data_IF_777650027556
#
_entry.id   IF_777650027556
#
_cell.length_a   1.000
_cell.length_b   1.000
_cell.length_c   1.000
_cell.angle_alpha   90.00
_cell.angle_beta   90.00
_cell.angle_gamma   90.00
#
_symmetry.space_group_name_H-M   'P 1'
#
loop_
_entity.id
_entity.type
_entity.pdbx_description
1 polymer ?
#
# COMPACT_ATOMS: atom_id res chain seq x y z
N UNK A 1 3.12 11.69 -3.44
CA UNK A 1 4.18 12.38 -3.98
C UNK A 1 5.34 11.16 -3.33
N UNK A 2 6.47 10.85 -4.46
CA UNK A 2 7.47 9.74 -3.65
C UNK A 2 8.62 10.84 -3.29
N UNK A 3 8.06 11.92 -3.39
CA UNK A 3 9.68 13.01 -3.49
C UNK A 3 9.77 13.23 -1.99
N UNK A 4 8.45 13.11 -1.18
CA UNK A 4 8.53 14.19 -0.07
C UNK A 4 9.03 14.07 0.86
N UNK A 5 9.91 15.31 1.60
CA UNK A 5 11.05 14.56 2.30
C UNK A 5 10.65 14.50 3.20
N UNK A 6 9.08 14.55 3.94
CA UNK A 6 8.62 14.73 5.12
C UNK A 6 7.33 13.68 5.05
N UNK A 7 7.81 12.34 4.52
CA UNK A 7 7.26 11.26 4.40
C UNK A 7 6.91 10.26 5.59
N UNK A 8 7.98 10.60 6.11
CA UNK A 8 7.90 9.75 7.17
C UNK A 8 7.35 9.79 8.64
N UNK A 9 7.27 11.37 8.84
CA UNK A 9 6.36 11.84 9.95
C UNK A 9 5.21 11.69 9.88
N UNK A 10 4.18 10.48 8.96
CA UNK A 10 2.72 10.38 8.87
C UNK A 10 2.11 9.80 10.30
N UNK A 11 1.04 9.94 10.37
CA UNK A 11 0.31 9.10 11.35
C UNK A 11 -0.30 8.03 11.48
N UNK A 12 0.11 7.37 10.22
CA UNK A 12 -0.77 5.84 9.81
C UNK A 12 -0.39 4.93 11.00
N UNK A 13 0.72 4.70 11.71
CA UNK A 13 1.16 4.53 13.04
C UNK A 13 1.15 4.74 14.15
N UNK A 14 0.26 5.87 14.12
CA UNK A 14 0.75 6.53 15.90
C UNK A 14 1.65 6.99 15.80
N UNK A 15 1.52 7.62 17.04
CA UNK A 15 2.86 8.15 17.39
C UNK A 15 2.91 8.13 19.24
N UNK A 16 3.93 8.20 20.21
CA UNK A 16 3.70 8.43 21.82
C UNK A 16 3.49 6.98 22.01
N UNK A 17 3.10 6.68 23.19
CA UNK A 17 3.14 5.45 24.02
C UNK A 17 2.08 4.06 23.21
N UNK A 18 1.33 4.72 22.17
CA UNK A 18 0.36 3.76 21.46
C UNK A 18 1.03 3.61 19.86
N UNK A 19 2.60 3.92 19.93
CA UNK A 19 2.70 3.75 18.49
C UNK A 19 2.80 1.95 18.20
N UNK A 20 2.28 1.99 16.70
CA UNK A 20 1.91 1.00 16.58
C UNK A 20 3.18 -0.05 16.62
N UNK A 21 3.28 -1.64 17.28
CA UNK A 21 4.09 -2.27 17.66
C UNK A 21 4.54 -2.82 16.55
N UNK A 22 3.64 -3.12 15.32
CA UNK A 22 3.53 -3.84 14.42
C UNK A 22 4.96 -2.84 13.05
N UNK A 23 4.72 -1.84 13.22
CA UNK A 23 5.24 -0.78 12.48
C UNK A 23 6.29 -1.36 11.44
N UNK A 24 7.52 -1.81 12.14
CA UNK A 24 8.44 -2.35 11.13
C UNK A 24 8.29 -3.29 10.56
N UNK A 25 7.19 -4.38 11.27
CA UNK A 25 7.26 -5.80 10.20
C UNK A 25 6.05 -5.49 8.89
N UNK A 26 5.14 -4.67 9.40
CA UNK A 26 4.31 -4.30 8.61
C UNK A 26 5.14 -3.28 6.80
N UNK A 27 5.88 -2.78 7.35
CA UNK A 27 6.87 -2.04 6.20
C UNK A 27 7.86 -3.23 5.59
N UNK A 28 7.98 -4.01 6.38
CA UNK A 28 8.83 -4.99 5.45
C UNK A 28 8.02 -5.93 4.78
N UNK A 29 6.15 -6.39 5.35
CA UNK A 29 6.03 -6.98 4.64
C UNK A 29 5.46 -6.37 3.19
N UNK A 30 5.16 -4.84 3.16
CA UNK A 30 5.16 -4.00 2.05
C UNK A 30 5.98 -4.23 1.33
N UNK A 31 7.44 -3.79 1.49
CA UNK A 31 8.58 -3.36 0.61
C UNK A 31 8.55 -5.20 -0.45
N UNK A 32 8.50 -6.03 0.56
CA UNK A 32 8.66 -7.76 -0.20
C UNK A 32 7.53 -7.53 -0.82
N UNK A 33 6.01 -7.61 -0.36
CA UNK A 33 5.15 -7.91 -1.24
C UNK A 33 5.36 -6.78 -2.89
N UNK A 34 5.75 -5.73 -2.87
CA UNK A 34 5.39 -5.01 -3.99
C UNK A 34 6.86 -5.23 -4.97
N UNK A 35 7.83 -5.40 -4.11
CA UNK A 35 8.97 -6.06 -4.93
C UNK A 35 8.38 -6.91 -5.72
N UNK A 36 8.20 -8.11 -4.99
CA UNK A 36 7.32 -9.49 -5.38
C UNK A 36 6.36 -9.36 -7.29
N UNK A 37 5.48 -8.27 -6.35
CA UNK A 37 4.65 -7.94 -7.32
C UNK A 37 5.67 -7.73 -8.50
N UNK A 38 5.91 -6.71 -8.90
CA UNK A 38 6.49 -5.48 -9.64
C UNK A 38 8.03 -6.28 -10.24
N UNK A 39 8.15 -7.60 -9.49
CA UNK A 39 9.41 -8.45 -10.41
C UNK A 39 8.74 -9.61 -11.18
N UNK A 40 7.55 -10.35 -10.82
CA UNK A 40 7.05 -11.23 -11.00
C UNK A 40 5.86 -10.96 -12.48
N UNK A 41 5.11 -9.64 -11.89
CA UNK A 41 4.10 -9.53 -13.11
C UNK A 41 4.56 -8.44 -14.13
N UNK A 42 5.21 -8.72 -15.30
CA UNK A 42 5.39 -7.44 -16.10
C UNK A 42 3.90 -6.59 -16.94
N UNK A 43 4.56 -5.20 -17.07
CA UNK A 43 3.20 -4.72 -17.35
C UNK A 43 2.12 -4.24 -16.09
N UNK A 44 2.02 -4.71 -14.84
CA UNK A 44 1.21 -4.21 -14.24
C UNK A 44 0.87 -3.21 -13.84
N UNK A 45 -0.61 -2.89 -13.94
CA UNK A 45 -1.55 -2.30 -14.18
C UNK A 45 -3.04 -2.31 -13.56
N UNK A 46 -3.22 -1.07 -13.79
CA UNK A 46 -5.11 -0.96 -12.96
C UNK A 46 -5.64 -1.25 -13.73
N UNK A 47 -6.81 -2.17 -13.95
CA UNK A 47 -7.98 -2.72 -14.71
C UNK A 47 -8.94 -1.61 -14.86
N UNK A 48 -9.03 -0.09 -15.80
CA UNK A 48 -10.03 0.76 -16.51
C UNK A 48 -11.40 0.87 -16.21
N UNK A 49 -12.49 -0.03 -16.05
CA UNK A 49 -13.90 -0.55 -16.32
C UNK A 49 -13.86 -0.86 -14.52
N UNK A 50 -13.05 -1.04 -14.09
CA UNK A 50 -13.44 -1.58 -12.29
C UNK A 50 -12.55 -0.86 -11.07
N UNK A 51 -12.65 0.61 -11.25
CA UNK A 51 -11.30 1.34 -10.35
C UNK A 51 -12.05 1.23 -8.82
N UNK A 52 -10.87 1.00 -7.67
CA UNK A 52 -11.06 0.73 -6.95
C UNK A 52 -11.68 1.69 -5.65
N UNK A 53 -12.72 1.36 -5.29
CA UNK A 53 -13.82 1.64 -4.04
C UNK A 53 -13.20 2.00 -3.00
N UNK A 54 -12.46 3.10 -2.42
CA UNK A 54 -11.87 3.12 -1.09
C UNK A 54 -13.09 3.23 0.00
N UNK A 55 -13.31 2.60 0.92
CA UNK A 55 -14.55 2.28 2.42
C UNK A 55 -13.90 2.36 3.73
N UNK A 56 -14.53 2.27 4.47
CA UNK A 56 -14.00 2.63 5.56
C UNK A 56 -14.16 3.61 6.34
N UNK A 57 -14.06 3.64 8.12
CA UNK A 57 -13.82 4.90 8.39
C UNK A 57 -12.38 5.15 9.49
N UNK A 58 -12.20 4.13 10.05
CA UNK A 58 -10.47 3.95 10.85
C UNK A 58 -10.30 3.45 9.87
N UNK A 59 -10.09 2.21 8.81
CA UNK A 59 -9.02 1.81 8.49
C UNK A 59 -9.72 1.74 6.81
N UNK A 60 -9.35 2.57 5.76
CA UNK A 60 -9.64 2.99 4.34
C UNK A 60 -8.68 2.23 3.40
N UNK A 61 -9.67 1.42 2.74
CA UNK A 61 -8.93 0.27 1.70
C UNK A 61 -10.22 0.20 0.90
N UNK A 62 -9.86 -0.07 -0.49
CA UNK A 62 -10.83 -0.66 -1.41
C UNK A 62 -11.09 -2.24 -1.09
N UNK A 63 -12.12 -2.79 -1.03
CA UNK A 63 -11.93 -4.20 -0.79
C UNK A 63 -11.14 -5.01 -1.64
N UNK A 64 -10.96 -4.99 -3.33
CA UNK A 64 -10.37 -5.51 -4.17
C UNK A 64 -9.52 -4.37 -5.10
N UNK A 65 -8.25 -4.28 -5.46
CA UNK A 65 -7.45 -3.85 -6.49
C UNK A 65 -7.69 -4.77 -8.07
N UNK A 66 -8.37 -4.92 -8.92
CA UNK A 66 -8.18 -5.26 -9.91
C UNK A 66 -6.89 -5.06 -11.12
N UNK A 67 -6.31 -5.53 -11.46
CA UNK A 67 -5.05 -5.51 -12.28
C UNK A 67 -5.03 -6.23 -13.78
N UNK A 68 -4.21 -5.63 -14.54
CA UNK A 68 -3.99 -6.37 -15.40
C UNK A 68 -2.77 -6.45 -15.68
N UNK A 69 -1.71 -7.71 -15.91
CA UNK A 69 -0.11 -7.86 -16.89
C UNK A 69 -0.49 -8.78 -17.90
N UNK A 70 1.30 -8.52 -18.68
CA UNK A 70 1.33 -8.99 -19.68
C UNK A 70 1.57 -10.34 -19.47
N UNK A 71 1.41 -11.17 -20.19
CA UNK A 71 1.44 -12.84 -20.18
C UNK A 71 2.35 -13.12 -21.26
#
# INVERSE_FOLDING_TARGET
>A
DLRRSNAGRHLAFASGPHVCIGMHLARLEAHVALATLLEGLPGLRLEQDSPPAVRGLVFRKPPAVDVLWDV
#
